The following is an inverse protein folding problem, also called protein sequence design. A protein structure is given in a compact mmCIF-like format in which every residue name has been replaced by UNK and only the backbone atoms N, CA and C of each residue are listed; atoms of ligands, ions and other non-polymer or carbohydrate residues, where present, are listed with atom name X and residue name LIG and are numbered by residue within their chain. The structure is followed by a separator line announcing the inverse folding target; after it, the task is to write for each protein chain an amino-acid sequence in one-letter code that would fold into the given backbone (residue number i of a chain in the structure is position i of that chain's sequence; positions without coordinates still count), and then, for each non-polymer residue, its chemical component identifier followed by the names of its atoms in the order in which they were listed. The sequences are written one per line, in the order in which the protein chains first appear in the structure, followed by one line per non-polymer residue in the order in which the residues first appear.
data_IF_827594005508
#
_entry.id   IF_827594005508
#
_cell.length_a   1.000
_cell.length_b   1.000
_cell.length_c   1.000
_cell.angle_alpha   90.00
_cell.angle_beta   90.00
_cell.angle_gamma   90.00
#
_symmetry.space_group_name_H-M   'P 1'
#
loop_
_entity.id
_entity.type
_entity.pdbx_description
1 polymer ?
#
# COMPACT_ATOMS: atom_id res chain seq x y z
N UNK A 1 -2.43 16.56 -66.53
CA UNK A 1 -1.64 16.05 -65.24
C UNK A 1 -2.56 16.50 -63.95
N UNK A 2 -3.36 15.69 -63.66
CA UNK A 2 -3.94 15.66 -62.45
C UNK A 2 -3.08 15.97 -61.48
N UNK A 3 -3.23 16.37 -60.35
CA UNK A 3 -2.92 16.51 -59.06
C UNK A 3 -3.64 15.83 -58.41
N UNK A 4 -3.85 15.35 -57.55
CA UNK A 4 -4.37 14.83 -55.90
C UNK A 4 -4.51 15.55 -54.81
N UNK A 5 -5.84 16.30 -54.50
CA UNK A 5 -5.73 16.94 -53.17
C UNK A 5 -6.04 16.37 -51.64
N UNK A 6 -4.80 16.17 -51.13
CA UNK A 6 -4.97 15.54 -49.98
C UNK A 6 -5.75 16.07 -49.30
N UNK A 7 -6.76 15.46 -48.77
CA UNK A 7 -8.17 16.09 -47.31
C UNK A 7 -7.73 15.64 -46.44
N UNK A 8 -7.54 17.24 -45.31
CA UNK A 8 -6.89 16.71 -43.93
C UNK A 8 -8.38 16.12 -43.28
N UNK A 9 -8.41 14.77 -42.48
CA UNK A 9 -9.35 14.62 -41.75
C UNK A 9 -8.74 15.32 -40.40
N UNK A 10 -9.47 16.28 -39.75
CA UNK A 10 -9.21 16.03 -38.58
C UNK A 10 -10.13 15.44 -37.55
N UNK A 11 -9.27 14.87 -36.73
CA UNK A 11 -9.96 14.00 -35.68
C UNK A 11 -10.21 14.95 -34.44
N UNK A 12 -11.36 15.06 -34.22
CA UNK A 12 -12.00 16.14 -33.47
C UNK A 12 -11.35 15.04 -31.93
N UNK A 13 -10.87 15.18 -31.13
CA UNK A 13 -10.91 14.48 -30.04
C UNK A 13 -11.99 14.61 -28.82
N UNK A 14 -12.54 14.03 -28.51
CA UNK A 14 -13.73 14.26 -28.18
C UNK A 14 -12.83 13.80 -26.38
N UNK A 15 -12.83 15.20 -25.81
CA UNK A 15 -12.20 14.98 -24.12
C UNK A 15 -13.30 14.23 -23.24
N UNK A 16 -13.70 12.92 -23.54
CA UNK A 16 -14.34 12.62 -22.40
C UNK A 16 -14.26 12.83 -20.93
N UNK A 17 -14.70 13.76 -20.08
CA UNK A 17 -14.84 13.88 -18.90
C UNK A 17 -15.08 12.80 -18.41
N UNK A 18 -14.78 11.73 -17.83
CA UNK A 18 -15.06 10.87 -16.70
C UNK A 18 -14.71 10.84 -15.60
N UNK A 19 -15.89 12.02 -14.77
CA UNK A 19 -15.67 12.12 -13.60
C UNK A 19 -16.43 10.50 -13.02
N UNK A 20 -15.78 10.14 -12.77
CA UNK A 20 -15.77 8.92 -12.12
C UNK A 20 -16.45 8.95 -10.46
N UNK A 21 -17.25 9.12 -9.98
CA UNK A 21 -18.56 9.06 -9.14
C UNK A 21 -17.67 8.22 -7.95
N UNK A 22 -16.64 8.31 -7.49
CA UNK A 22 -16.54 7.93 -6.30
C UNK A 22 -17.15 8.11 -5.27
N UNK A 23 -17.71 6.99 -4.93
CA UNK A 23 -18.80 7.26 -3.68
C UNK A 23 -18.68 7.97 -2.16
N UNK A 24 -19.26 9.08 -2.31
CA UNK A 24 -18.57 10.26 -0.95
C UNK A 24 -18.40 8.84 -0.18
N UNK A 25 -16.80 9.17 0.30
CA UNK A 25 -16.95 8.49 2.18
C UNK A 25 -17.27 8.79 2.63
N UNK A 26 -17.64 8.09 4.28
CA UNK A 26 -18.58 8.51 5.60
C UNK A 26 -17.58 8.25 6.48
N UNK A 27 -17.15 9.38 7.08
CA UNK A 27 -16.06 9.00 8.11
C UNK A 27 -16.45 9.46 9.20
N UNK A 28 -16.18 8.86 10.24
CA UNK A 28 -17.10 8.31 11.48
C UNK A 28 -15.78 8.02 12.39
N UNK A 29 -16.25 8.15 13.75
CA UNK A 29 -15.13 7.76 14.72
C UNK A 29 -15.02 6.37 15.23
N UNK A 30 -13.96 5.78 14.83
CA UNK A 30 -13.69 4.37 15.11
C UNK A 30 -14.66 3.69 16.49
N UNK A 31 -15.31 2.45 15.80
CA UNK A 31 -16.20 1.82 17.02
C UNK A 31 -15.40 0.01 16.67
N UNK A 32 -15.21 -0.49 17.71
CA UNK A 32 -15.19 -1.92 18.28
C UNK A 32 -16.02 -2.50 18.49
N UNK A 33 -17.52 -2.35 18.73
CA UNK A 33 -18.99 -2.35 18.67
C UNK A 33 -19.66 -2.68 17.76
N UNK A 34 -19.70 -1.24 16.65
CA UNK A 34 -20.20 -0.93 15.45
C UNK A 34 -19.80 -1.74 13.87
N UNK A 35 -20.28 -2.36 13.60
CA UNK A 35 -19.24 -2.60 11.89
C UNK A 35 -19.64 -1.77 11.12
N UNK A 36 -18.31 -0.84 10.68
CA UNK A 36 -18.01 -0.03 8.96
C UNK A 36 -19.27 -0.48 8.44
N UNK A 37 -19.97 0.51 8.08
CA UNK A 37 -20.59 0.37 6.86
C UNK A 37 -19.79 0.21 5.38
N UNK A 38 -20.16 0.38 4.19
CA UNK A 38 -19.91 0.25 3.10
C UNK A 38 -19.24 1.71 2.76
N UNK A 39 -17.93 2.46 2.51
CA UNK A 39 -17.08 3.35 2.17
C UNK A 39 -17.03 4.28 3.18
N UNK A 40 -16.96 3.32 4.90
CA UNK A 40 -16.85 4.57 5.90
C UNK A 40 -15.60 3.91 6.16
N UNK A 41 -14.55 5.29 6.14
CA UNK A 41 -13.15 5.58 6.70
C UNK A 41 -13.58 6.07 8.54
N UNK A 42 -12.54 5.81 8.85
CA UNK A 42 -12.16 6.19 10.34
C UNK A 42 -11.93 8.52 10.33
N UNK A 43 -12.84 8.67 10.76
CA UNK A 43 -12.80 10.06 11.46
C UNK A 43 -11.55 10.64 12.43
N UNK A 44 -10.86 11.40 11.56
CA UNK A 44 -9.74 12.02 12.81
C UNK A 44 -8.14 12.29 11.80
N UNK A 45 -7.58 13.19 12.12
CA UNK A 45 -6.45 13.47 11.34
C UNK A 45 -5.19 12.59 12.02
N UNK A 46 -3.83 12.75 10.84
CA UNK A 46 -3.13 11.91 11.20
C UNK A 46 -2.47 12.25 12.62
N UNK A 47 -2.41 13.52 13.13
CA UNK A 47 -1.92 13.81 14.45
C UNK A 47 -2.44 13.52 15.44
N UNK A 48 -3.86 13.03 15.04
CA UNK A 48 -5.03 12.53 16.38
C UNK A 48 -4.19 11.23 17.05
N UNK A 49 -4.06 10.64 15.58
CA UNK A 49 -3.30 9.10 15.70
C UNK A 49 -2.35 8.86 16.44
N UNK A 50 -1.61 9.54 16.25
CA UNK A 50 -0.25 9.65 16.79
C UNK A 50 -0.25 9.98 18.18
N UNK A 51 -0.99 10.51 18.50
CA UNK A 51 -1.72 10.72 20.43
C UNK A 51 -2.75 9.98 20.75
N UNK A 52 -3.22 8.78 20.49
CA UNK A 52 -3.63 8.13 20.86
C UNK A 52 -3.16 6.78 20.86
N UNK A 53 -3.55 5.82 22.24
CA UNK A 53 -2.91 4.79 22.22
C UNK A 53 -3.09 3.75 21.42
N UNK A 54 -4.24 3.57 20.44
CA UNK A 54 -5.09 3.39 19.58
C UNK A 54 -6.11 3.67 19.53
N UNK A 55 -6.66 2.73 18.00
CA UNK A 55 -7.82 3.10 17.65
C UNK A 55 -8.51 1.29 17.47
N UNK A 56 -9.89 1.48 17.43
CA UNK A 56 -10.14 -0.30 16.55
C UNK A 56 -11.53 0.15 16.48
N UNK A 57 -11.79 -0.62 15.12
CA UNK A 57 -12.77 -0.35 14.24
C UNK A 57 -13.35 -1.85 13.68
N UNK A 58 -14.10 -2.38 14.15
CA UNK A 58 -14.80 -3.95 13.83
C UNK A 58 -15.37 -3.49 12.27
N UNK A 59 -14.69 -4.47 11.74
CA UNK A 59 -14.93 -4.54 10.12
C UNK A 59 -15.75 -5.56 9.68
N UNK A 60 -16.22 -6.95 9.94
CA UNK A 60 -17.06 -7.74 10.15
C UNK A 60 -17.69 -8.25 11.57
N UNK A 61 -18.48 -9.50 11.42
CA UNK A 61 -18.52 -10.28 12.97
C UNK A 61 -17.73 -10.21 13.80
N UNK A 62 -16.03 -10.97 12.92
CA UNK A 62 -14.86 -11.36 13.45
C UNK A 62 -14.09 -10.72 13.25
N UNK A 63 -14.08 -9.65 12.53
CA UNK A 63 -12.15 -8.85 11.53
C UNK A 63 -12.34 -7.67 12.15
N UNK A 64 -11.43 -6.79 12.55
CA UNK A 64 -11.28 -5.59 13.32
C UNK A 64 -9.80 -4.98 12.64
N UNK A 65 -9.74 -3.69 12.24
CA UNK A 65 -8.85 -2.79 12.02
C UNK A 65 -8.57 -2.48 13.48
N UNK A 66 -7.15 -2.43 13.72
CA UNK A 66 -6.44 -1.64 14.75
C UNK A 66 -5.64 -0.62 14.14
N UNK A 67 -5.29 0.37 14.78
CA UNK A 67 -4.10 1.42 14.53
C UNK A 67 -3.91 1.49 15.15
N UNK A 68 -2.57 1.59 15.60
CA UNK A 68 -1.47 2.24 16.77
C UNK A 68 -0.39 3.26 15.84
N UNK A 69 -0.87 4.65 16.12
CA UNK A 69 -0.22 5.48 15.76
C UNK A 69 -0.64 5.73 13.96
N UNK A 70 0.42 5.26 13.61
CA UNK A 70 -0.09 5.25 11.76
C UNK A 70 -0.05 3.75 11.33
N UNK A 71 0.44 2.67 12.02
CA UNK A 71 0.41 1.67 11.80
C UNK A 71 -0.60 0.34 11.62
N UNK A 72 -1.32 0.38 10.80
CA UNK A 72 -2.45 -1.13 11.18
C UNK A 72 -2.53 -2.02 10.77
N UNK A 73 -3.23 -3.11 11.68
CA UNK A 73 -3.09 -4.69 11.74
C UNK A 73 -4.38 -4.81 11.45
N UNK A 74 -4.98 -6.13 11.04
CA UNK A 74 -5.74 -7.89 11.24
C UNK A 74 -5.98 -8.31 12.28
N UNK A 75 -7.41 -7.74 13.12
CA UNK A 75 -7.10 -8.95 14.16
C UNK A 75 -8.71 -9.92 13.73
N UNK A 76 -8.23 -11.07 13.71
CA UNK A 76 -9.83 -12.08 13.52
C UNK A 76 -9.59 -12.66 15.03
N UNK A 77 -11.28 -12.68 15.36
CA UNK A 77 -11.36 -13.48 16.43
C UNK A 77 -11.97 -14.85 16.03
N UNK A 78 -11.53 -16.19 16.20
CA UNK A 78 -11.43 -17.18 15.98
C UNK A 78 -12.60 -17.69 17.58
N UNK A 79 -12.71 -19.14 17.68
CA UNK A 79 -13.83 -19.37 18.38
C UNK A 79 -13.48 -19.70 19.83
N UNK A 80 -11.79 -20.30 19.85
CA UNK A 80 -11.67 -19.85 21.50
C UNK A 80 -9.81 -18.83 21.59
N UNK A 81 -9.73 -18.42 20.04
CA UNK A 81 -8.36 -17.78 20.60
C UNK A 81 -8.44 -16.04 19.29
N UNK A 82 -7.38 -15.53 19.31
CA UNK A 82 -7.07 -14.64 18.50
C UNK A 82 -6.23 -14.49 16.97
N UNK A 83 -6.36 -14.66 15.92
CA UNK A 83 -5.24 -14.13 15.62
C UNK A 83 -4.89 -13.06 15.13
N UNK A 84 -3.52 -12.45 15.08
CA UNK A 84 -3.27 -10.90 14.42
C UNK A 84 -2.33 -11.05 13.65
N UNK A 85 -2.88 -9.73 12.32
CA UNK A 85 -1.84 -10.25 11.03
C UNK A 85 -1.28 -8.94 10.95
N UNK A 86 -0.03 -9.10 11.26
CA UNK A 86 1.34 -7.94 11.65
C UNK A 86 1.45 -7.07 13.36
N UNK A 87 2.65 -7.15 13.52
CA UNK A 87 2.91 -6.61 14.46
C UNK A 87 4.17 -5.79 14.50
N UNK A 88 3.61 -4.49 14.22
CA UNK A 88 4.52 -3.15 13.81
C UNK A 88 5.50 -3.15 15.24
N UNK A 89 6.71 -2.55 14.59
CA UNK A 89 7.74 -1.93 15.81
C UNK A 89 7.25 -0.96 16.68
N UNK A 90 7.34 -1.17 18.11
CA UNK A 90 7.15 -0.02 19.01
C UNK A 90 5.28 0.14 19.31
N UNK A 91 4.90 -1.04 19.12
CA UNK A 91 3.12 -1.40 19.10
C UNK A 91 2.49 -2.46 19.76
N UNK A 92 3.57 -3.19 20.38
CA UNK A 92 3.18 -4.59 20.67
C UNK A 92 2.13 -4.42 22.23
N UNK A 93 3.01 -3.53 23.23
CA UNK A 93 1.92 -2.80 24.02
C UNK A 93 0.18 -2.43 23.74
N UNK A 94 0.26 -1.90 22.96
CA UNK A 94 -0.90 -1.28 22.45
C UNK A 94 -1.79 -1.94 21.97
N UNK A 95 -0.81 -2.85 20.93
CA UNK A 95 -2.00 -3.91 20.44
C UNK A 95 -2.47 -5.03 21.28
N UNK A 96 -1.68 -5.49 22.46
CA UNK A 96 -2.60 -6.24 23.26
C UNK A 96 -3.57 -5.94 24.04
N UNK A 97 -3.83 -4.02 24.23
CA UNK A 97 -4.32 -3.40 24.89
C UNK A 97 -5.56 -3.09 24.37
N UNK A 98 -5.70 -3.17 22.88
CA UNK A 98 -6.61 -2.81 22.15
C UNK A 98 -7.33 -4.35 21.59
N UNK A 99 -6.63 -5.49 21.62
CA UNK A 99 -7.62 -6.90 21.36
C UNK A 99 -8.21 -7.20 22.56
N UNK A 100 -7.25 -6.95 23.78
CA UNK A 100 -8.45 -6.61 25.25
C UNK A 100 -9.99 -5.81 25.10
N UNK A 101 -9.68 -4.65 24.62
CA UNK A 101 -10.89 -4.33 24.24
C UNK A 101 -12.06 -4.65 24.25
N UNK A 102 -12.11 -5.55 23.01
CA UNK A 102 -13.01 -5.95 22.14
C UNK A 102 -13.46 -8.12 22.70
N UNK A 103 -12.22 -8.58 23.51
CA UNK A 103 -12.28 -9.83 23.16
C UNK A 103 -11.53 -10.53 24.99
N UNK A 104 -11.54 -10.91 25.40
CA UNK A 104 -11.04 -11.57 26.12
C UNK A 104 -10.46 -12.92 26.45
N UNK A 105 -10.32 -12.93 24.39
CA UNK A 105 -9.82 -14.78 23.87
C UNK A 105 -8.30 -14.04 23.72
N UNK A 106 -7.47 -15.60 23.89
CA UNK A 106 -6.04 -15.01 24.19
C UNK A 106 -5.42 -14.95 22.58
N UNK A 107 -4.78 -14.48 22.30
CA UNK A 107 -4.08 -14.14 21.34
C UNK A 107 -2.95 -15.84 20.80
N UNK A 108 -3.45 -16.20 19.60
CA UNK A 108 -2.91 -17.48 19.34
C UNK A 108 -1.69 -17.83 18.73
N UNK A 109 -1.67 -16.25 17.82
CA UNK A 109 -0.54 -16.00 16.76
C UNK A 109 -0.59 -14.56 16.11
N UNK A 110 0.75 -14.93 15.15
CA UNK A 110 0.68 -13.55 14.35
C UNK A 110 1.27 -13.70 12.75
N UNK A 111 0.38 -13.70 11.71
CA UNK A 111 0.90 -13.77 10.68
C UNK A 111 1.56 -12.66 10.13
N UNK A 112 2.80 -13.10 9.41
CA UNK A 112 3.56 -11.83 9.19
C UNK A 112 3.09 -11.42 7.49
N UNK A 113 2.80 -10.11 6.99
CA UNK A 113 2.72 -9.95 5.45
C UNK A 113 3.92 -9.61 4.84
N UNK A 114 4.86 -9.23 5.25
CA UNK A 114 6.37 -9.18 4.80
C UNK A 114 7.17 -8.92 5.53
N UNK A 115 8.54 -8.89 5.53
CA UNK A 115 9.75 -8.81 6.38
C UNK A 115 9.87 -6.83 7.01
N UNK A 116 9.61 -6.49 6.63
CA UNK A 116 9.96 -5.22 7.45
C UNK A 116 9.82 -5.08 8.64
N UNK A 117 10.60 -4.23 9.28
CA UNK A 117 10.23 -3.90 10.83
C UNK A 117 8.96 -3.61 11.15
N UNK A 118 8.83 -2.32 10.77
CA UNK A 118 7.48 -1.83 10.55
C UNK A 118 6.42 -1.97 10.75
N UNK A 119 6.05 -3.56 10.42
CA UNK A 119 5.35 -4.16 10.09
C UNK A 119 5.38 -5.84 11.22
N UNK A 120 6.89 -6.14 11.42
CA UNK A 120 6.71 -7.13 11.87
C UNK A 120 7.44 -7.37 13.23
N UNK A 121 8.12 -5.87 13.88
CA UNK A 121 9.24 -5.90 14.51
C UNK A 121 9.14 -6.02 16.38
N UNK A 122 7.80 -5.69 16.52
CA UNK A 122 7.25 -5.99 18.13
C UNK A 122 6.73 -7.57 18.18
N UNK A 123 6.49 -8.40 17.68
CA UNK A 123 6.43 -10.19 17.64
C UNK A 123 7.35 -10.64 18.42
N UNK A 124 8.48 -10.24 18.43
CA UNK A 124 9.20 -10.59 19.65
C UNK A 124 8.65 -10.16 21.49
N UNK A 125 8.39 -9.16 21.39
CA UNK A 125 8.33 -8.23 22.41
C UNK A 125 6.72 -9.06 22.88
N UNK A 126 5.42 -9.12 22.00
CA UNK A 126 4.18 -9.98 22.02
C UNK A 126 4.67 -11.53 22.66
N UNK A 127 5.44 -12.31 22.25
CA UNK A 127 5.37 -13.08 22.50
C UNK A 127 6.03 -13.29 23.72
N UNK A 128 7.04 -12.84 24.28
CA UNK A 128 7.86 -12.29 25.35
C UNK A 128 6.85 -12.07 26.35
N UNK A 129 5.68 -11.03 26.01
CA UNK A 129 4.87 -10.53 27.30
C UNK A 129 3.62 -11.44 27.11
N UNK A 130 3.77 -12.39 26.27
CA UNK A 130 2.93 -14.00 27.03
C UNK A 130 3.57 -15.14 26.74
N UNK A 131 4.83 -15.12 27.81
CA UNK A 131 5.55 -16.10 27.93
C UNK A 131 4.98 -17.21 28.49
N UNK A 132 3.98 -16.94 29.15
CA UNK A 132 3.06 -18.19 29.79
C UNK A 132 1.90 -18.70 28.95
N UNK A 133 1.94 -18.46 27.48
CA UNK A 133 1.18 -18.50 26.23
C UNK A 133 1.53 -18.52 25.06
N UNK A 134 2.53 -19.79 24.58
CA UNK A 134 3.40 -19.49 23.27
C UNK A 134 2.09 -19.17 22.39
N UNK A 135 2.96 -18.81 21.42
CA UNK A 135 1.87 -18.10 20.23
C UNK A 135 3.16 -18.41 19.47
N UNK A 136 2.04 -19.09 17.73
CA UNK A 136 2.28 -19.22 16.61
C UNK A 136 2.70 -18.18 15.58
N UNK A 137 3.75 -18.35 14.84
CA UNK A 137 4.30 -17.52 14.24
C UNK A 137 4.62 -17.89 12.67
N UNK A 138 3.41 -17.38 11.62
CA UNK A 138 2.80 -17.88 10.70
C UNK A 138 3.44 -16.71 9.84
N UNK A 139 3.79 -17.54 8.68
CA UNK A 139 4.40 -16.58 7.03
C UNK A 139 4.57 -17.04 6.35
N UNK A 140 4.57 -16.77 4.83
CA UNK A 140 4.80 -17.51 3.66
C UNK A 140 5.87 -17.84 3.29
N UNK A 141 6.43 -18.69 2.96
CA UNK A 141 7.85 -18.71 2.13
C UNK A 141 9.11 -18.15 2.37
N UNK A 142 8.38 -17.10 1.26
CA UNK A 142 9.35 -15.89 0.77
C UNK A 142 9.48 -15.26 2.19
N UNK A 143 8.32 -14.50 2.99
CA UNK A 143 8.84 -14.00 4.55
C UNK A 143 9.86 -14.59 5.16
N UNK A 144 9.55 -15.63 5.35
CA UNK A 144 10.05 -16.77 6.07
C UNK A 144 11.88 -16.33 5.54
N UNK A 145 12.25 -16.77 4.36
CA UNK A 145 13.44 -16.51 3.83
C UNK A 145 13.82 -15.34 3.60
N UNK A 146 13.25 -14.28 3.38
CA UNK A 146 13.73 -12.33 3.60
C UNK A 146 14.35 -12.50 5.05
N UNK A 147 13.40 -12.66 5.94
CA UNK A 147 13.49 -12.44 7.84
C UNK A 147 15.16 -13.01 7.81
N UNK A 148 15.67 -14.09 7.61
CA UNK A 148 16.76 -15.09 7.47
C UNK A 148 17.99 -14.17 6.84
N UNK A 149 17.68 -13.37 5.94
CA UNK A 149 18.78 -12.18 5.48
C UNK A 149 19.12 -11.19 6.25
N UNK A 150 17.92 -10.94 6.95
CA UNK A 150 18.03 -9.66 7.46
C UNK A 150 18.62 -9.59 8.99
N UNK A 151 19.91 -8.75 8.92
CA UNK A 151 20.66 -9.18 10.54
C UNK A 151 20.34 -8.18 11.60
N UNK A 152 19.23 -7.52 11.30
CA UNK A 152 18.47 -6.33 12.48
C UNK A 152 17.98 -7.37 13.63
N UNK A 153 17.30 -6.53 14.93
CA UNK A 153 17.01 -7.04 15.78
C UNK A 153 15.99 -8.50 15.31
N UNK A 154 15.82 -9.46 15.02
CA UNK A 154 15.04 -10.06 14.20
C UNK A 154 13.77 -10.47 15.16
N UNK A 155 12.57 -10.12 14.00
CA UNK A 155 11.57 -10.23 15.01
C UNK A 155 11.25 -11.96 15.58
N UNK A 156 10.07 -12.97 16.36
CA UNK A 156 9.76 -13.94 16.82
C UNK A 156 10.55 -14.65 15.05
N UNK A 157 10.79 -15.40 15.53
CA UNK A 157 11.22 -16.73 14.19
C UNK A 157 9.79 -17.67 13.70
N UNK A 158 9.59 -17.26 12.76
CA UNK A 158 8.14 -18.24 11.84
C UNK A 158 8.43 -19.42 12.59
N UNK A 159 7.41 -20.11 13.01
CA UNK A 159 6.80 -21.31 13.37
C UNK A 159 5.99 -22.43 12.25
N UNK A 160 5.28 -21.65 11.71
CA UNK A 160 4.82 -22.66 10.51
C UNK A 160 4.40 -21.53 9.31
N UNK A 161 4.94 -22.46 7.93
CA UNK A 161 4.39 -22.08 6.89
C UNK A 161 3.08 -21.91 6.61
N UNK A 162 2.49 -20.76 5.65
CA UNK A 162 1.07 -20.78 5.13
C UNK A 162 1.66 -20.94 3.41
N UNK A 163 0.59 -21.65 3.03
CA UNK A 163 0.38 -21.54 1.52
C UNK A 163 -0.87 -20.81 0.91
N UNK A 164 -1.20 -21.20 -0.33
CA UNK A 164 -2.23 -20.40 -1.16
C UNK A 164 -3.51 -20.02 0.26
N UNK A 165 -3.51 -20.99 0.65
CA UNK A 165 -4.70 -20.98 1.78
C UNK A 165 -4.27 -20.92 3.43
N UNK A 166 -4.66 -20.18 3.92
CA UNK A 166 -4.80 -20.75 5.90
C UNK A 166 -5.71 -21.22 6.71
N UNK A 167 -5.73 -21.77 7.30
CA UNK A 167 -7.16 -21.89 7.93
C UNK A 167 -6.57 -21.81 9.44
N UNK A 168 -7.92 -20.76 10.12
CA UNK A 168 -7.59 -20.62 11.52
C UNK A 168 -9.14 -20.72 12.11
N UNK A 169 -9.32 -21.41 13.07
CA UNK A 169 -10.65 -21.41 14.00
C UNK A 169 -12.10 -21.65 12.93
N UNK A 170 -12.26 -22.00 11.96
CA UNK A 170 -13.32 -21.80 11.25
C UNK A 170 -13.17 -20.50 9.61
N UNK A 171 -12.42 -19.62 9.80
CA UNK A 171 -11.83 -18.78 8.92
C UNK A 171 -10.56 -19.55 7.86
N UNK A 172 -11.08 -19.59 6.52
CA UNK A 172 -10.12 -19.63 5.20
C UNK A 172 -9.80 -18.40 5.18
N UNK A 173 -8.52 -18.26 5.42
CA UNK A 173 -7.56 -17.39 4.31
C UNK A 173 -7.14 -17.74 2.91
N UNK A 174 -7.48 -16.68 1.97
CA UNK A 174 -6.67 -16.72 0.63
C UNK A 174 -5.32 -15.95 0.96
N UNK A 175 -4.28 -16.92 0.14
CA UNK A 175 -3.19 -15.64 0.34
C UNK A 175 -2.89 -15.50 -0.92
N UNK A 176 -2.09 -14.26 -1.01
CA UNK A 176 -1.48 -13.86 -2.45
C UNK A 176 0.28 -13.78 -2.22
N UNK A 177 1.05 -14.39 -2.66
CA UNK A 177 2.12 -13.60 -2.29
C UNK A 177 3.37 -13.40 -3.61
N UNK A 178 2.33 -12.96 -4.65
CA UNK A 178 3.11 -12.24 -5.59
C UNK A 178 2.93 -10.90 -5.99
N UNK A 179 2.83 -10.15 -4.89
CA UNK A 179 2.61 -8.57 -4.43
C UNK A 179 4.00 -8.20 -4.52
N UNK A 180 4.98 -8.17 -5.76
CA UNK A 180 6.28 -8.29 -5.58
C UNK A 180 6.54 -6.72 -6.14
N UNK A 181 6.21 -5.63 -5.79
CA UNK A 181 6.37 -4.45 -6.29
C UNK A 181 7.09 -3.60 -5.01
N UNK A 182 6.20 -3.74 -3.83
CA UNK A 182 7.32 -3.34 -2.48
C UNK A 182 8.02 -3.95 -2.26
N UNK A 183 8.25 -5.25 -1.67
CA UNK A 183 8.83 -6.02 -1.96
C UNK A 183 8.68 -7.01 -1.91
N UNK A 184 10.14 -7.95 -2.49
CA UNK A 184 9.76 -9.36 -3.09
C UNK A 184 9.21 -10.07 -2.37
N UNK A 185 8.83 -10.48 -1.00
CA UNK A 185 8.61 -11.19 0.13
C UNK A 185 6.54 -11.20 0.27
N UNK A 186 6.02 -9.67 -0.21
CA UNK A 186 5.10 -9.17 0.33
C UNK A 186 3.72 -10.47 0.21
N UNK A 187 2.99 -10.65 0.85
CA UNK A 187 1.88 -11.80 1.17
C UNK A 187 0.63 -10.59 1.65
N UNK A 188 -0.54 -10.54 0.24
CA UNK A 188 -1.83 -10.57 0.82
C UNK A 188 -2.69 -11.07 1.42
N UNK A 189 -3.32 -10.79 2.83
CA UNK A 189 -4.43 -12.10 3.04
C UNK A 189 -6.00 -11.43 2.80
N UNK A 190 -6.26 -11.93 1.98
CA UNK A 190 -8.23 -12.44 1.76
C UNK A 190 -8.99 -13.20 2.94
N UNK A 191 -10.09 -13.00 3.64
CA UNK A 191 -10.46 -13.57 4.41
C UNK A 191 -12.27 -13.10 3.98
N UNK A 192 -13.01 -13.85 4.34
CA UNK A 192 -14.15 -13.88 4.24
C UNK A 192 -14.63 -14.35 5.12
N UNK A 193 -15.83 -13.46 6.32
CA UNK A 193 -16.28 -12.99 7.30
C UNK A 193 -17.95 -12.38 7.54
N UNK A 194 -18.72 -13.54 7.45
CA UNK A 194 -19.90 -13.04 7.26
C UNK A 194 -20.77 -12.10 6.14
N UNK A 195 -20.42 -13.11 5.18
CA UNK A 195 -20.75 -12.24 4.04
C UNK A 195 -19.81 -10.91 3.34
N UNK A 196 -18.80 -10.52 4.25
CA UNK A 196 -17.95 -9.49 3.94
C UNK A 196 -16.64 -9.82 3.74
N UNK A 197 -15.60 -9.38 2.43
CA UNK A 197 -14.95 -10.14 1.98
C UNK A 197 -13.61 -9.16 2.55
N UNK A 198 -12.84 -9.17 3.22
CA UNK A 198 -11.67 -8.32 4.14
C UNK A 198 -10.27 -8.72 2.85
N UNK A 199 -9.71 -7.74 2.95
CA UNK A 199 -8.22 -7.76 2.38
C UNK A 199 -7.30 -7.09 3.57
N UNK A 200 -5.96 -7.72 3.83
CA UNK A 200 -5.11 -7.18 4.63
C UNK A 200 -3.99 -7.36 3.31
N UNK A 201 -3.46 -5.78 2.69
CA UNK A 201 -2.54 -5.55 1.66
C UNK A 201 -1.82 -4.52 2.08
N UNK A 202 -0.78 -4.97 2.45
CA UNK A 202 0.10 -3.95 3.47
C UNK A 202 0.81 -3.31 2.13
N UNK A 203 0.86 -2.17 2.44
CA UNK A 203 2.30 -0.97 1.49
C UNK A 203 2.08 -0.95 0.30
N UNK A 204 0.75 -0.94 -0.26
CA UNK A 204 0.24 -0.91 -1.69
C UNK A 204 -0.61 0.20 -1.84
N UNK A 205 -1.45 0.79 -0.86
CA UNK A 205 -2.19 1.62 -1.13
C UNK A 205 -2.43 2.80 0.30
N UNK A 206 -1.92 3.63 0.12
CA UNK A 206 -1.90 5.01 1.37
C UNK A 206 -3.19 5.74 1.35
N UNK A 207 -4.59 4.99 1.78
CA UNK A 207 -5.74 5.95 1.74
C UNK A 207 -5.62 7.63 2.14
N UNK A 208 -6.33 8.42 1.74
CA UNK A 208 -6.50 9.80 1.85
C UNK A 208 -4.98 10.42 2.12
N UNK A 209 -4.04 10.25 1.34
CA UNK A 209 -2.98 10.59 1.28
C UNK A 209 -2.28 10.60 -0.47
N UNK A 210 -1.42 11.04 -0.59
CA UNK A 210 -0.27 10.08 -1.70
C UNK A 210 0.53 9.14 -1.42
N UNK A 211 1.02 8.66 -1.86
CA UNK A 211 1.93 7.79 -1.13
C UNK A 211 3.43 8.05 -0.45
N UNK A 212 3.76 7.42 0.32
CA UNK A 212 5.07 7.87 0.57
C UNK A 212 6.16 7.84 -0.59
N UNK A 213 7.46 8.41 -0.01
CA UNK A 213 8.31 8.75 -0.78
C UNK A 213 9.26 7.53 -1.38
N UNK A 214 8.93 7.55 -3.19
CA UNK A 214 9.27 6.72 -3.96
C UNK A 214 8.09 5.40 -4.03
N UNK A 215 7.33 5.62 -3.80
CA UNK A 215 5.89 4.69 -3.77
C UNK A 215 6.16 4.11 -2.81
N UNK A 216 6.51 4.18 -1.13
CA UNK A 216 6.79 3.85 -0.14
C UNK A 216 8.03 3.25 -0.06
N UNK A 217 8.93 3.45 -0.87
CA UNK A 217 10.16 2.60 -0.86
C UNK A 217 9.98 1.07 -1.74
N UNK A 218 9.46 1.23 -2.92
CA UNK A 218 8.96 0.21 -3.85
C UNK A 218 10.57 -0.37 -3.98
N UNK A 219 11.05 -1.51 -4.10
CA UNK A 219 12.29 -2.32 -4.82
C UNK A 219 11.89 -2.48 -6.45
N UNK A 220 10.79 -2.48 -6.90
CA UNK A 220 10.64 -2.64 -8.35
C UNK A 220 9.04 -1.98 -8.90
N UNK A 221 9.10 -0.85 -9.27
CA UNK A 221 8.25 0.11 -9.47
C UNK A 221 7.22 -0.73 -10.92
N UNK A 222 8.04 -1.14 -11.82
CA UNK A 222 6.67 -1.65 -12.63
C UNK A 222 6.03 -2.98 -12.04
N UNK A 223 6.60 -3.32 -11.27
CA UNK A 223 5.96 -4.78 -10.54
C UNK A 223 4.59 -3.79 -9.58
N UNK A 224 5.26 -3.29 -8.83
CA UNK A 224 4.12 -2.43 -8.17
C UNK A 224 2.89 -1.67 -8.94
N UNK A 225 3.25 -1.29 -10.33
CA UNK A 225 1.88 -1.04 -10.62
C UNK A 225 1.08 -2.54 -11.49
N UNK A 226 1.99 -3.38 -11.56
CA UNK A 226 1.27 -4.42 -11.73
C UNK A 226 0.02 -5.13 -10.67
N UNK A 227 0.97 -4.84 -9.13
CA UNK A 227 0.71 -4.86 -7.97
C UNK A 227 -0.95 -4.17 -7.76
N UNK A 228 -0.88 -3.05 -7.90
CA UNK A 228 -2.14 -2.26 -8.27
C UNK A 228 -3.12 -2.54 -8.65
N UNK A 229 -2.58 -2.94 -9.96
CA UNK A 229 -3.44 -3.69 -11.19
C UNK A 229 -4.63 -5.03 -10.46
N UNK A 230 -3.61 -5.85 -10.06
CA UNK A 230 -3.56 -7.37 -9.42
C UNK A 230 -5.02 -6.80 -8.39
N UNK A 231 -4.38 -6.03 -7.12
CA UNK A 231 -5.37 -5.84 -6.01
C UNK A 231 -6.62 -5.20 -6.72
N UNK A 232 -6.89 -4.37 -7.82
CA UNK A 232 -7.73 -3.80 -8.45
C UNK A 232 -8.84 -5.29 -8.54
N UNK A 233 -8.64 -5.70 -9.61
CA UNK A 233 -9.02 -7.09 -10.01
C UNK A 233 -9.53 -8.24 -9.26
N UNK A 234 -8.88 -8.25 -8.09
CA UNK A 234 -9.18 -8.93 -6.66
C UNK A 234 -10.97 -8.48 -6.56
N UNK A 235 -11.54 -9.53 -5.63
CA UNK A 235 -13.16 -9.38 -5.16
C UNK A 235 -13.04 -9.06 -3.41
N UNK A 236 -13.23 -7.48 -3.36
CA UNK A 236 -13.17 -7.41 -2.12
C UNK A 236 -13.85 -5.86 -1.53
N UNK A 237 -14.14 -6.11 -0.28
CA UNK A 237 -15.19 -5.18 0.16
C UNK A 237 -14.08 -3.72 0.72
N UNK A 238 -13.42 -4.15 1.22
CA UNK A 238 -13.17 -3.45 2.39
C UNK A 238 -11.29 -3.60 2.48
N UNK A 239 -10.11 -2.76 2.60
CA UNK A 239 -8.81 -3.09 2.71
C UNK A 239 -8.65 -2.32 4.34
N UNK A 240 -7.40 -3.68 4.82
CA UNK A 240 -6.48 -3.04 5.75
C UNK A 240 -5.16 -2.65 5.00
N UNK A 241 -4.63 -1.72 5.35
CA UNK A 241 -3.56 -1.17 4.41
C UNK A 241 -2.54 -0.78 5.64
N UNK A 242 -1.04 -0.91 5.28
CA UNK A 242 -0.08 -0.92 6.44
C UNK A 242 0.02 0.39 7.23
N UNK A 243 -0.92 2.01 6.85
CA UNK A 243 -0.45 2.83 7.22
C UNK A 243 -1.94 3.73 6.52
N UNK A 244 -2.39 4.50 7.22
CA UNK A 244 -3.17 6.03 7.00
C UNK A 244 -4.65 5.26 7.83
N UNK A 245 -5.59 5.14 6.60
CA UNK A 245 -7.34 4.57 6.63
C UNK A 245 -7.63 3.35 5.87
N UNK A 246 -8.61 2.83 6.42
CA UNK A 246 -9.20 1.51 5.90
C UNK A 246 -9.12 2.32 4.26
N UNK A 247 -8.79 1.29 3.40
CA UNK A 247 -8.81 0.94 1.91
C UNK A 247 -10.22 0.65 1.65
N UNK A 248 -10.53 1.38 0.17
CA UNK A 248 -11.59 0.85 -0.92
C UNK A 248 -11.00 1.21 -2.41
N UNK A 249 -11.77 0.45 -3.17
CA UNK A 249 -11.71 0.88 -4.40
C UNK A 249 -11.10 1.49 -5.11
N UNK A 250 -11.74 2.72 -4.89
CA UNK A 250 -11.71 4.29 -4.98
C UNK A 250 -10.36 4.44 -4.69
N UNK A 251 -9.94 4.00 -3.88
CA UNK A 251 -8.48 4.48 -3.04
C UNK A 251 -7.20 3.71 -4.05
N UNK A 252 -7.76 2.78 -4.63
CA UNK A 252 -7.05 1.53 -5.60
C UNK A 252 -6.87 2.24 -6.66
N UNK A 253 -8.25 2.54 -7.20
CA UNK A 253 -8.28 3.50 -8.78
C UNK A 253 -7.39 4.81 -8.39
N UNK A 254 -7.58 6.00 -7.59
CA UNK A 254 -6.69 6.83 -7.89
C UNK A 254 -5.39 6.46 -8.12
N UNK A 255 -4.49 5.59 -6.87
CA UNK A 255 -3.05 5.37 -7.35
C UNK A 255 -3.67 4.55 -8.63
N UNK A 256 -3.63 3.97 -9.32
CA UNK A 256 -4.01 3.61 -10.73
C UNK A 256 -3.71 4.67 -11.93
N UNK A 257 -4.65 5.83 -11.44
CA UNK A 257 -4.58 7.13 -12.41
C UNK A 257 -3.54 7.89 -12.12
N UNK A 258 -3.02 7.98 -11.08
CA UNK A 258 -1.86 9.04 -10.40
C UNK A 258 -0.43 7.95 -11.45
N UNK A 259 0.10 6.51 -11.27
CA UNK A 259 0.48 5.89 -11.60
C UNK A 259 0.44 5.85 -13.41
N UNK A 260 -0.49 5.70 -14.10
CA UNK A 260 -0.70 6.20 -15.23
C UNK A 260 -0.32 7.15 -15.94
N UNK A 261 -1.01 8.46 -14.94
CA UNK A 261 -0.05 9.68 -15.42
C UNK A 261 1.24 10.07 -15.28
N UNK A 262 1.69 9.65 -13.94
CA UNK A 262 3.18 9.64 -13.71
C UNK A 262 3.86 9.00 -15.43
N UNK A 263 3.71 8.12 -15.88
CA UNK A 263 4.43 7.22 -17.23
C UNK A 263 3.75 8.06 -18.17
N UNK A 264 2.82 8.44 -18.25
CA UNK A 264 2.13 9.38 -19.26
C UNK A 264 2.96 10.80 -19.45
N UNK A 265 3.18 11.27 -18.07
CA UNK A 265 4.33 12.46 -18.36
C UNK A 265 5.70 11.93 -18.51
N UNK A 266 6.28 11.12 -17.98
CA UNK A 266 7.28 10.93 -18.51
C UNK A 266 7.84 10.57 -19.92
N UNK A 267 6.76 9.89 -20.95
CA UNK A 267 6.90 9.70 -21.96
C UNK A 267 6.60 11.28 -23.02
N UNK A 268 5.64 12.10 -22.35
CA UNK A 268 5.61 12.99 -23.30
C UNK A 268 7.05 14.09 -22.59
N UNK A 269 7.85 14.21 -21.88
CA UNK A 269 8.83 14.23 -21.18
C UNK A 269 10.16 13.72 -22.11
N UNK A 270 10.02 12.63 -22.27
CA UNK A 270 11.32 12.16 -23.29
C UNK A 270 10.82 11.97 -25.33
N UNK A 271 9.70 13.01 -25.25
CA UNK A 271 9.78 13.04 -26.73
C UNK A 271 10.10 14.35 -26.98
N UNK A 272 10.33 15.07 -25.82
CA UNK A 272 10.71 16.50 -25.95
C UNK A 272 11.69 17.10 -25.77
N UNK A 273 12.45 16.04 -24.83
CA UNK A 273 13.72 16.69 -24.30
C UNK A 273 14.84 16.34 -25.90
N UNK A 274 15.68 16.94 -25.75
CA UNK A 274 16.89 16.34 -26.40
C UNK A 274 18.13 16.41 -25.96
N UNK A 275 18.56 14.87 -25.57
CA UNK A 275 20.58 15.34 -25.17
C UNK A 275 21.47 15.84 -25.43
N UNK A 276 21.28 16.31 -26.85
CA UNK A 276 22.34 17.36 -27.56
C UNK A 276 22.34 18.79 -26.89
N UNK A 277 21.20 19.17 -26.46
CA UNK A 277 21.27 20.56 -25.97
C UNK A 277 21.39 20.13 -24.39
N UNK A 278 22.23 19.33 -24.06
CA UNK A 278 22.73 19.11 -22.37
C UNK A 278 24.49 18.94 -22.64
N UNK A 279 25.12 18.94 -23.77
CA UNK A 279 26.27 18.97 -24.13
C UNK A 279 27.24 20.19 -23.43
N UNK A 280 26.81 20.09 -22.16
CA UNK A 280 27.72 21.61 -21.69
C UNK A 280 28.57 21.21 -20.14
N UNK A 281 30.07 21.74 -20.76
CA UNK A 281 30.85 21.19 -20.05
C UNK A 281 31.68 19.32 -20.61
N UNK A 282 32.92 19.29 -20.04
CA UNK A 282 33.58 18.17 -20.70
C UNK A 282 33.27 16.40 -20.21
N UNK A 283 32.17 16.62 -19.14
CA UNK A 283 31.62 15.23 -18.25
C UNK A 283 30.38 14.61 -19.18
N UNK A 284 30.32 13.59 -19.44
CA UNK A 284 28.99 12.81 -20.04
C UNK A 284 27.94 13.07 -19.30
N UNK A 285 28.42 12.41 -17.88
CA UNK A 285 27.83 12.45 -16.51
C UNK A 285 26.67 13.54 -16.25
N UNK A 286 27.06 14.78 -16.55
CA UNK A 286 26.30 16.19 -16.28
C UNK A 286 25.54 16.41 -17.35
N UNK A 287 25.92 15.50 -18.67
CA UNK A 287 24.96 16.02 -20.35
C UNK A 287 23.96 14.93 -19.69
N UNK A 288 24.10 13.48 -19.40
CA UNK A 288 23.19 12.95 -18.83
C UNK A 288 21.84 13.03 -17.76
N UNK A 289 22.71 13.77 -16.77
CA UNK A 289 21.91 14.19 -15.83
C UNK A 289 20.86 15.60 -15.94
N UNK A 290 21.51 16.34 -16.79
CA UNK A 290 20.45 17.21 -17.33
C UNK A 290 19.78 16.47 -18.15
N UNK A 291 20.13 15.97 -18.70
CA UNK A 291 18.85 15.32 -19.82
C UNK A 291 18.09 15.03 -19.06
N UNK A 292 18.03 13.93 -17.93
CA UNK A 292 17.04 12.77 -17.09
C UNK A 292 16.58 13.73 -16.05
N UNK A 293 17.10 14.74 -15.47
CA UNK A 293 16.13 15.84 -14.75
C UNK A 293 15.51 16.57 -15.59
N UNK A 294 15.66 16.98 -16.62
CA UNK A 294 14.96 18.03 -17.71
C UNK A 294 13.48 17.05 -17.46
N UNK A 295 13.78 15.92 -18.32
CA UNK A 295 12.13 14.84 -18.12
C UNK A 295 11.61 14.55 -16.99
N UNK A 296 12.04 14.52 -16.11
CA UNK A 296 11.43 14.13 -14.27
C UNK A 296 10.95 15.51 -14.15
N UNK A 297 11.61 16.82 -14.40
CA UNK A 297 11.17 17.87 -14.07
C UNK A 297 10.10 18.45 -14.80
N UNK A 298 9.98 18.05 -15.95
CA UNK A 298 8.32 18.12 -16.90
C UNK A 298 7.74 17.22 -16.21
N UNK A 299 7.78 16.15 -16.06
CA UNK A 299 6.95 15.07 -16.19
C UNK A 299 6.07 15.52 -14.47
N UNK A 300 7.41 16.00 -13.36
CA UNK A 300 6.74 16.70 -12.35
C UNK A 300 5.87 17.49 -12.35
N UNK A 301 6.33 18.81 -12.94
CA UNK A 301 5.13 20.00 -13.11
C UNK A 301 3.90 19.45 -13.96
N UNK A 302 4.09 18.42 -15.08
CA UNK A 302 2.60 18.00 -14.66
C UNK A 302 1.78 17.12 -14.33
N UNK A 303 2.38 16.38 -13.29
CA UNK A 303 1.45 15.58 -11.95
C UNK A 303 1.22 17.37 -11.13
N UNK A 304 2.05 18.13 -10.79
CA UNK A 304 2.01 19.05 -10.10
C UNK A 304 0.56 19.94 -10.02
N UNK A 305 0.15 20.19 -12.00
CA UNK A 305 -0.94 20.49 -12.43
C UNK A 305 -2.17 20.22 -11.96
N UNK A 306 -2.51 18.75 -11.83
CA UNK A 306 -3.56 17.89 -11.84
C UNK A 306 -3.47 17.41 -10.53
N UNK A 307 -2.16 17.22 -9.24
CA UNK A 307 -2.37 16.44 -8.13
C UNK A 307 -2.00 17.48 -6.89
N UNK A 308 -1.58 18.78 -7.10
CA UNK A 308 -0.87 19.60 -6.23
C UNK A 308 -1.81 20.11 -5.28
N UNK A 309 -3.05 20.35 -5.88
CA UNK A 309 -4.09 21.42 -5.53
C UNK A 309 -4.99 20.84 -4.38
N UNK A 310 -4.84 21.09 -2.84
CA UNK A 310 -5.84 20.92 -1.91
C UNK A 310 -4.49 19.50 -1.22
N UNK A 311 -3.53 19.30 -1.77
CA UNK A 311 -2.50 18.18 -1.23
C UNK A 311 -0.99 19.36 -1.38
N UNK A 312 -0.80 20.19 -1.18
CA UNK A 312 0.61 20.99 -1.44
C UNK A 312 1.46 20.35 -0.93
N UNK A 313 1.60 20.11 0.93
CA UNK A 313 2.36 20.26 2.03
C UNK A 313 2.97 18.44 1.45
N UNK A 314 2.03 16.85 1.34
CA UNK A 314 2.71 15.81 0.62
C UNK A 314 3.18 15.76 -0.65
N UNK A 315 2.49 16.43 -1.38
CA UNK A 315 2.73 16.96 -2.64
C UNK A 315 4.20 17.24 -2.96
N UNK A 316 4.36 18.31 -2.23
CA UNK A 316 5.88 19.47 -2.63
C UNK A 316 7.01 18.42 -1.68
N UNK A 317 6.47 17.23 -1.05
CA UNK A 317 7.63 16.09 -0.33
C UNK A 317 7.62 15.20 -0.72
N UNK A 318 6.68 14.64 -1.67
CA UNK A 318 6.68 13.01 -2.51
C UNK A 318 6.87 12.82 -4.04
N UNK A 319 6.17 13.70 -4.50
CA UNK A 319 5.55 13.68 -5.88
C UNK A 319 7.05 13.49 -6.88
N UNK A 320 7.99 14.37 -6.70
CA UNK A 320 9.19 14.30 -7.71
C UNK A 320 10.04 12.88 -7.35
N UNK A 321 10.09 12.36 -6.36
CA UNK A 321 10.37 11.15 -5.86
C UNK A 321 9.97 10.07 -6.57
N UNK A 322 8.00 9.82 -6.83
CA UNK A 322 7.53 8.79 -7.50
C UNK A 322 7.78 9.04 -9.32
N UNK A 323 8.19 10.33 -9.53
CA UNK A 323 8.57 10.57 -11.37
C UNK A 323 9.88 9.94 -10.93
N UNK A 324 10.84 10.06 -10.19
CA UNK A 324 11.98 9.82 -10.39
C UNK A 324 12.18 8.26 -10.32
N UNK A 325 11.42 6.95 -9.35
CA UNK A 325 11.85 6.27 -9.41
C UNK A 325 10.78 5.44 -10.42
N UNK A 326 9.81 5.81 -11.33
CA UNK A 326 9.40 5.03 -12.30
C UNK A 326 10.51 5.64 -13.47
N UNK A 327 10.66 6.62 -13.40
CA UNK A 327 11.63 7.29 -14.95
C UNK A 327 12.59 5.98 -14.84
N UNK A 328 13.19 5.82 -13.59
CA UNK A 328 14.21 4.46 -13.93
C UNK A 328 13.99 3.44 -13.99
N UNK A 329 12.74 3.08 -13.40
CA UNK A 329 12.05 1.31 -13.97
C UNK A 329 11.81 1.74 -14.98
N UNK A 330 11.24 2.42 -15.55
CA UNK A 330 10.69 2.34 -17.18
C UNK A 330 12.12 2.42 -18.01
N UNK A 331 12.88 3.51 -17.90
CA UNK A 331 14.40 3.41 -18.44
C UNK A 331 15.20 2.49 -18.47
N UNK A 332 15.45 1.49 -17.14
CA UNK A 332 15.78 0.05 -17.32
C UNK A 332 15.74 -0.94 -18.29
N UNK A 333 13.63 -1.05 -18.22
CA UNK A 333 13.12 -1.94 -19.64
C UNK A 333 13.43 -1.24 -21.05
N UNK A 334 13.86 -0.16 -20.83
CA UNK A 334 13.91 0.30 -22.40
C UNK A 334 12.31 1.25 -22.95
N UNK A 335 11.76 1.45 -21.82
CA UNK A 335 10.89 2.61 -21.79
C UNK A 335 9.38 1.79 -22.72
#
# INVERSE_FOLDING_TARGET
MNTPKYALFGALAMLSTFTTQAGEFIYKPASATEIAVHHQKVAGSHRERFVKPYEVQRLSQNVYWISVANYNVTAVVGQRSVLLIDAPHGTGKQLLAAIKSFTNKPLHGIVYSHAHADHVGDSRLIQKALADTPIEIYAAAEVRDALHSHKVTAPAPVTQLIGDTFNFEGHTFKTFSNFNGHTQDNTALLIQDQGRTIIHAIDLVHPDQLEFRSFSNVEDAIAYKNDIDTLMALDWDVMVTGHSNLGYKADVQFVQDYIRDVQTFIHAGLAKAQFAEHFKGESPFSWYAGYTNEIIDFAHAKMAEKYRKGREEEFDIVAKSHVRVMFWAMFARAL
#
